data_IF_092483646366
#
_entry.id   IF_092483646366
#
_cell.length_a   1.000
_cell.length_b   1.000
_cell.length_c   1.000
_cell.angle_alpha   90.00
_cell.angle_beta   90.00
_cell.angle_gamma   90.00
#
_symmetry.space_group_name_H-M   'P 1'
#
loop_
_entity.id
_entity.type
_entity.pdbx_description
1 polymer ?
#
# COMPACT_ATOMS: atom_id res chain seq x y z
N UNK A 1 18.03 109.90 66.70
CA UNK A 1 17.90 109.15 65.79
C UNK A 1 18.15 107.42 65.80
N UNK A 2 17.90 106.53 65.30
CA UNK A 2 17.96 104.98 65.72
C UNK A 2 16.78 104.52 66.08
N UNK A 3 15.64 104.37 66.29
CA UNK A 3 14.32 103.93 66.73
C UNK A 3 13.25 103.70 65.88
N UNK A 4 13.48 104.22 64.87
CA UNK A 4 12.61 103.84 63.39
C UNK A 4 12.36 103.00 61.95
N UNK A 5 14.13 102.66 61.83
CA UNK A 5 14.62 101.85 60.87
C UNK A 5 15.05 100.27 61.48
N UNK A 6 14.17 99.98 62.33
CA UNK A 6 14.18 98.39 62.73
C UNK A 6 12.58 97.79 62.54
N UNK A 7 11.63 98.53 62.70
CA UNK A 7 10.25 98.01 62.28
C UNK A 7 9.84 97.87 60.96
N UNK A 8 10.25 98.62 59.84
CA UNK A 8 10.27 97.92 58.46
C UNK A 8 10.97 96.90 58.09
N UNK A 9 12.03 96.26 58.43
CA UNK A 9 12.88 95.35 57.93
C UNK A 9 12.48 94.19 58.20
N UNK A 10 11.50 94.20 59.51
CA UNK A 10 10.92 93.10 60.10
C UNK A 10 9.60 92.47 59.05
N UNK A 11 8.84 93.23 58.88
CA UNK A 11 7.19 93.15 58.61
C UNK A 11 7.88 92.55 56.87
N UNK A 12 8.60 92.95 56.44
CA UNK A 12 8.84 92.44 54.84
C UNK A 12 9.41 91.18 54.70
N UNK A 13 10.30 90.81 55.68
CA UNK A 13 10.84 89.26 56.08
C UNK A 13 9.75 88.40 56.06
N UNK A 14 8.69 88.70 56.93
CA UNK A 14 7.97 88.10 57.40
C UNK A 14 6.58 87.53 56.14
N UNK A 15 6.39 88.79 55.31
CA UNK A 15 5.34 88.73 54.09
C UNK A 15 5.94 87.61 53.11
N UNK A 16 7.31 88.00 53.01
CA UNK A 16 8.00 87.14 51.83
C UNK A 16 8.11 86.03 52.12
N UNK A 17 8.62 85.16 53.98
CA UNK A 17 8.75 84.07 54.11
C UNK A 17 7.18 82.95 54.40
N UNK A 18 6.15 83.78 54.49
CA UNK A 18 4.68 83.41 54.23
C UNK A 18 4.49 82.76 52.79
N UNK A 19 5.06 83.69 51.69
CA UNK A 19 4.89 83.52 50.40
C UNK A 19 5.26 82.47 50.29
N UNK A 20 6.56 82.28 50.24
CA UNK A 20 7.93 81.10 50.13
C UNK A 20 7.17 79.94 50.75
N UNK A 21 6.61 79.44 51.64
CA UNK A 21 5.76 78.56 52.14
C UNK A 21 4.49 78.24 51.29
N UNK A 22 4.12 79.25 50.94
CA UNK A 22 2.49 78.91 50.32
C UNK A 22 2.76 78.60 49.00
N UNK A 23 4.04 78.87 48.12
CA UNK A 23 4.83 78.61 46.93
C UNK A 23 4.89 76.79 46.97
N UNK A 24 5.98 76.51 48.11
CA UNK A 24 6.63 75.18 48.49
C UNK A 24 5.28 74.23 48.71
N UNK A 25 4.42 74.79 49.38
CA UNK A 25 2.84 73.98 49.66
C UNK A 25 2.34 73.49 48.75
N UNK A 26 1.91 74.64 47.97
CA UNK A 26 0.77 74.53 46.88
C UNK A 26 1.21 73.27 45.74
N UNK A 27 3.01 73.66 45.13
CA UNK A 27 4.12 73.43 44.91
C UNK A 27 4.39 71.83 45.11
N UNK A 28 4.32 71.29 46.36
CA UNK A 28 4.59 69.82 46.91
C UNK A 28 3.25 68.92 46.71
N UNK A 29 2.17 69.78 46.83
CA UNK A 29 0.59 69.12 46.88
C UNK A 29 0.69 68.90 45.13
N UNK A 30 0.84 69.71 44.44
CA UNK A 30 0.86 69.47 42.64
C UNK A 30 1.44 68.27 42.32
N UNK A 31 3.07 68.42 42.99
CA UNK A 31 3.91 66.95 42.47
C UNK A 31 3.60 65.80 43.19
N UNK A 32 3.26 65.59 44.47
CA UNK A 32 2.75 64.63 44.97
C UNK A 32 1.67 63.76 44.60
N UNK A 33 0.14 64.71 43.98
CA UNK A 33 -0.96 64.23 43.54
C UNK A 33 -0.70 63.90 41.80
N UNK A 34 0.36 64.78 41.03
CA UNK A 34 0.54 64.05 39.70
C UNK A 34 1.33 62.43 40.23
N UNK A 35 2.76 62.24 40.72
CA UNK A 35 3.05 60.85 41.15
C UNK A 35 2.01 59.68 41.51
N UNK A 36 1.28 60.29 42.22
CA UNK A 36 -0.21 59.10 42.49
C UNK A 36 -0.52 59.11 41.80
N UNK A 37 -1.26 59.57 40.95
CA UNK A 37 -2.24 59.16 39.64
C UNK A 37 -1.60 58.85 38.72
N UNK A 38 -0.28 58.61 38.67
CA UNK A 38 0.76 57.66 37.63
C UNK A 38 0.65 56.71 38.30
N UNK A 39 1.25 56.42 39.50
CA UNK A 39 2.02 55.26 39.87
C UNK A 39 -0.16 53.93 40.33
N UNK A 40 -1.03 55.21 40.09
CA UNK A 40 -2.07 54.21 40.35
C UNK A 40 -2.26 53.94 39.13
N UNK A 41 -2.19 54.61 37.91
CA UNK A 41 -2.36 53.75 36.41
C UNK A 41 -1.80 52.76 36.20
N UNK A 42 -0.39 53.03 36.73
CA UNK A 42 0.83 51.88 36.45
C UNK A 42 0.54 50.79 37.40
N UNK A 43 -0.10 50.82 38.25
CA UNK A 43 -0.94 49.86 39.12
C UNK A 43 -1.60 48.77 38.79
N UNK A 44 -3.02 49.57 37.81
CA UNK A 44 -4.27 48.81 36.91
C UNK A 44 -3.55 48.47 35.71
N UNK A 45 -2.41 49.14 34.91
CA UNK A 45 -1.99 48.27 33.61
C UNK A 45 -1.00 47.21 34.45
N UNK A 46 -0.38 47.13 34.95
CA UNK A 46 0.65 45.80 35.76
C UNK A 46 -0.66 44.86 35.82
N UNK A 47 -1.63 45.23 37.02
CA UNK A 47 -2.28 43.90 37.28
C UNK A 47 -3.46 43.73 36.20
N UNK A 48 -3.95 44.52 35.32
CA UNK A 48 -4.52 43.86 34.18
C UNK A 48 -3.56 42.91 33.39
N UNK A 49 -1.87 43.09 32.88
CA UNK A 49 -1.37 42.56 32.15
C UNK A 49 -1.20 41.23 33.06
N UNK A 50 -0.67 41.36 34.17
CA UNK A 50 -0.35 39.80 34.67
C UNK A 50 -1.93 39.08 34.70
N UNK A 51 -3.34 39.63 34.59
CA UNK A 51 -4.45 39.00 34.69
C UNK A 51 -3.91 38.41 33.12
N UNK A 52 -3.53 38.81 32.02
CA UNK A 52 -4.00 38.44 30.42
C UNK A 52 -2.71 37.18 30.72
N UNK A 53 -1.45 37.49 31.45
CA UNK A 53 -0.29 36.11 31.13
C UNK A 53 -1.38 35.18 31.71
N UNK A 54 -1.58 35.14 33.22
CA UNK A 54 -2.07 33.86 34.01
C UNK A 54 -3.43 33.35 33.03
N UNK A 55 -4.21 34.15 32.02
CA UNK A 55 -5.16 33.72 31.36
C UNK A 55 -4.43 33.21 29.64
N UNK A 56 -3.52 33.42 29.64
CA UNK A 56 -2.27 32.84 27.84
C UNK A 56 -1.70 31.82 28.56
N UNK A 57 -1.08 31.71 29.86
CA UNK A 57 -0.65 30.30 30.40
C UNK A 57 -1.58 29.64 30.35
N UNK A 58 -3.02 29.66 31.29
CA UNK A 58 -3.97 28.49 30.82
C UNK A 58 -4.37 27.98 29.58
N UNK A 59 -4.39 29.24 28.81
CA UNK A 59 -4.41 28.71 27.51
C UNK A 59 -3.38 27.85 26.75
N UNK A 60 -2.33 28.54 27.01
CA UNK A 60 -1.09 27.70 26.39
C UNK A 60 -1.26 26.18 27.31
N UNK A 61 -1.50 26.09 28.30
CA UNK A 61 -1.49 24.78 28.81
C UNK A 61 -2.26 23.92 28.72
N UNK A 62 -3.61 24.28 28.14
CA UNK A 62 -4.89 23.76 27.43
C UNK A 62 -4.49 23.17 26.29
N UNK A 63 -3.67 24.04 25.32
CA UNK A 63 -3.34 23.75 23.82
C UNK A 63 -2.41 22.76 23.83
N UNK A 64 -1.43 22.66 25.05
CA UNK A 64 -0.46 21.45 25.04
C UNK A 64 -0.77 20.28 25.21
N UNK A 65 -1.95 19.93 26.01
CA UNK A 65 -2.53 18.92 26.39
C UNK A 65 -3.11 18.27 25.04
N UNK A 66 -4.03 19.36 24.41
CA UNK A 66 -5.25 19.14 23.01
C UNK A 66 -3.79 18.40 22.25
N UNK A 67 -2.95 18.83 22.36
CA UNK A 67 -1.47 18.83 21.00
C UNK A 67 -1.39 17.24 21.17
N UNK A 68 -1.06 16.88 22.67
CA UNK A 68 -0.25 15.44 23.54
C UNK A 68 -1.83 14.76 22.96
N UNK A 69 -2.85 14.90 22.86
CA UNK A 69 -4.26 13.96 22.95
C UNK A 69 -4.42 13.86 21.34
N UNK A 70 -4.05 14.72 20.85
CA UNK A 70 -3.99 14.69 19.17
C UNK A 70 -2.68 13.85 18.78
N UNK A 71 -1.63 13.64 19.45
CA UNK A 71 -0.45 13.16 18.59
C UNK A 71 -1.06 11.89 18.70
N UNK A 72 -1.21 11.55 20.24
CA UNK A 72 -1.67 9.97 20.58
C UNK A 72 -2.44 9.49 19.60
N UNK A 73 -3.81 10.22 19.72
CA UNK A 73 -4.88 9.51 18.78
C UNK A 73 -4.25 9.49 17.75
N UNK A 74 -3.82 10.29 16.80
CA UNK A 74 -2.68 9.89 16.07
C UNK A 74 -1.91 8.92 15.34
N UNK A 75 -1.08 8.79 16.51
CA UNK A 75 -0.08 7.29 16.56
C UNK A 75 -0.58 6.14 16.56
N UNK A 76 -1.83 6.10 17.64
CA UNK A 76 -2.89 5.00 17.77
C UNK A 76 -3.26 4.23 16.24
N UNK A 77 -4.46 5.73 15.54
CA UNK A 77 -4.59 5.47 14.34
C UNK A 77 -4.21 5.11 13.56
N UNK A 78 -2.65 5.77 12.73
CA UNK A 78 -1.72 5.05 12.32
C UNK A 78 -0.88 3.30 12.18
N UNK A 79 -1.24 3.51 14.22
CA UNK A 79 -0.25 2.30 13.75
C UNK A 79 -1.52 0.78 13.49
N UNK A 80 -2.72 1.11 14.07
CA UNK A 80 -4.05 0.54 13.77
C UNK A 80 -4.07 0.29 12.63
N UNK A 81 -4.34 1.53 11.68
CA UNK A 81 -4.47 0.69 10.65
C UNK A 81 -3.41 0.32 9.20
N UNK A 82 -2.00 0.92 10.04
CA UNK A 82 -0.98 0.41 9.21
C UNK A 82 -1.21 -1.70 9.46
N UNK A 83 -1.24 -1.88 10.66
CA UNK A 83 -1.37 -3.24 11.43
C UNK A 83 -2.63 -3.91 10.60
N UNK A 84 -3.49 -3.43 10.52
CA UNK A 84 -4.06 -3.63 9.35
C UNK A 84 -4.30 -3.89 7.93
N UNK A 85 -3.63 -2.92 7.41
CA UNK A 85 -3.29 -2.66 6.23
C UNK A 85 -2.71 -4.21 5.84
N UNK A 86 -1.16 -3.82 6.66
CA UNK A 86 -0.45 -5.15 6.47
C UNK A 86 -0.87 -6.91 6.50
N UNK A 87 -1.96 -6.94 7.86
CA UNK A 87 -2.44 -8.02 8.09
C UNK A 87 -3.68 -8.09 6.35
N UNK A 88 -4.18 -7.28 6.05
CA UNK A 88 -4.51 -7.81 4.81
C UNK A 88 -4.09 -7.91 3.58
N UNK A 89 -2.78 -7.50 3.47
CA UNK A 89 -1.91 -7.49 2.46
C UNK A 89 -1.18 -9.10 2.89
N UNK A 90 -0.87 -9.52 3.72
CA UNK A 90 -0.02 -10.95 4.60
C UNK A 90 -1.55 -11.59 3.75
N UNK A 91 -2.73 -11.51 3.92
CA UNK A 91 -3.85 -12.50 3.68
C UNK A 91 -4.01 -12.52 2.36
N UNK A 92 -4.14 -11.36 1.08
CA UNK A 92 -3.81 -11.03 -0.11
C UNK A 92 -2.32 -12.07 -0.83
N UNK A 93 -1.41 -12.11 -0.07
CA UNK A 93 -0.23 -12.45 -0.36
C UNK A 93 -0.20 -14.09 -0.18
N UNK A 94 -1.03 -14.48 1.03
CA UNK A 94 -0.82 -15.88 1.03
C UNK A 94 -2.26 -16.55 0.45
N UNK A 95 -3.03 -15.86 -0.12
CA UNK A 95 -3.89 -16.56 -1.23
C UNK A 95 -3.54 -16.46 -2.38
N UNK A 96 -2.49 -15.31 -2.94
CA UNK A 96 -1.64 -15.48 -4.51
C UNK A 96 -0.78 -16.60 -4.21
N UNK A 97 -0.38 -16.99 -3.55
CA UNK A 97 0.70 -17.69 -3.19
C UNK A 97 0.20 -19.52 -3.26
N UNK A 98 -1.10 -19.51 -3.12
CA UNK A 98 -2.05 -20.98 -2.87
C UNK A 98 -2.37 -20.42 -4.15
N UNK A 99 -3.08 -19.56 -4.72
CA UNK A 99 -3.43 -19.47 -6.33
C UNK A 99 -1.92 -20.09 -7.34
N UNK A 100 -0.99 -19.47 -7.13
CA UNK A 100 0.20 -19.50 -7.92
C UNK A 100 0.65 -21.13 -7.76
N UNK A 101 0.60 -21.86 -6.61
CA UNK A 101 0.95 -22.78 -6.59
C UNK A 101 0.07 -23.91 -7.55
N UNK A 102 -1.07 -23.88 -7.05
CA UNK A 102 -2.28 -24.29 -8.21
C UNK A 102 -2.05 -24.08 -9.03
N UNK A 103 -1.60 -23.21 -10.16
CA UNK A 103 -1.65 -23.31 -11.43
C UNK A 103 -0.32 -23.82 -11.54
N UNK A 104 0.87 -23.57 -11.20
CA UNK A 104 2.07 -23.68 -11.21
C UNK A 104 1.75 -25.69 -11.64
N UNK A 105 1.11 -26.52 -10.56
CA UNK A 105 0.72 -27.87 -10.40
C UNK A 105 -0.38 -28.06 -11.70
N UNK A 106 -1.55 -27.40 -12.38
CA UNK A 106 -1.78 -27.30 -13.96
C UNK A 106 -1.24 -27.27 -14.76
N UNK A 107 0.05 -26.42 -14.72
CA UNK A 107 0.82 -26.09 -15.97
C UNK A 107 1.80 -27.02 -16.01
N UNK A 108 2.60 -28.08 -14.80
CA UNK A 108 2.90 -28.89 -14.66
C UNK A 108 2.52 -30.22 -14.83
N UNK A 109 0.73 -30.52 -14.82
CA UNK A 109 0.26 -31.86 -15.05
C UNK A 109 0.03 -31.55 -16.95
N UNK A 110 -0.51 -30.41 -16.87
CA UNK A 110 -0.63 -30.51 -18.79
C UNK A 110 0.65 -30.39 -19.60
N UNK A 111 1.91 -29.76 -19.16
CA UNK A 111 3.33 -30.29 -19.45
C UNK A 111 3.51 -31.47 -19.64
N UNK A 112 3.64 -32.25 -18.47
CA UNK A 112 2.84 -33.73 -18.79
C UNK A 112 2.35 -34.05 -19.45
N UNK A 113 0.92 -34.25 -19.62
CA UNK A 113 0.08 -34.77 -20.25
C UNK A 113 0.37 -34.54 -22.05
N UNK A 114 0.86 -33.28 -22.38
CA UNK A 114 1.20 -32.84 -23.81
C UNK A 114 2.58 -33.47 -23.85
N UNK A 115 3.21 -34.17 -23.55
CA UNK A 115 4.82 -34.51 -23.66
C UNK A 115 4.09 -36.27 -23.63
N UNK A 116 3.00 -36.62 -23.26
CA UNK A 116 2.52 -37.57 -23.38
C UNK A 116 1.70 -37.84 -24.58
N UNK A 117 0.51 -36.71 -25.04
CA UNK A 117 0.10 -37.06 -26.10
C UNK A 117 0.54 -36.48 -27.45
N UNK A 118 1.51 -36.01 -27.22
CA UNK A 118 2.81 -36.33 -28.51
C UNK A 118 2.82 -37.18 -29.67
N UNK A 119 3.56 -38.30 -29.09
CA UNK A 119 3.78 -39.28 -29.70
C UNK A 119 2.47 -39.96 -30.21
N UNK A 120 1.04 -39.71 -29.71
CA UNK A 120 -0.41 -40.91 -30.37
C UNK A 120 -0.50 -39.75 -31.24
N UNK A 121 -0.53 -38.41 -31.24
CA UNK A 121 -0.42 -37.40 -32.48
C UNK A 121 0.54 -37.46 -33.51
N UNK A 122 1.89 -37.77 -33.77
CA UNK A 122 3.24 -38.18 -34.36
C UNK A 122 2.41 -38.97 -34.89
N UNK A 123 1.99 -40.44 -34.11
CA UNK A 123 1.65 -41.63 -35.04
C UNK A 123 0.36 -41.64 -36.15
N UNK A 124 -0.75 -40.90 -35.35
CA UNK A 124 -2.06 -40.20 -35.94
C UNK A 124 -1.80 -39.76 -37.27
N UNK A 125 -0.84 -38.68 -37.73
CA UNK A 125 -0.41 -37.64 -38.22
C UNK A 125 0.55 -38.54 -39.47
N UNK A 126 0.88 -39.77 -39.25
CA UNK A 126 2.00 -40.62 -40.07
C UNK A 126 1.00 -41.54 -40.21
N UNK A 127 -0.11 -41.97 -39.95
CA UNK A 127 -1.17 -42.61 -40.51
C UNK A 127 -2.02 -42.16 -41.52
N UNK A 128 -2.26 -40.65 -41.49
CA UNK A 128 -2.90 -39.80 -42.02
C UNK A 128 -2.21 -39.35 -43.16
N UNK A 129 -0.79 -39.33 -43.59
CA UNK A 129 -0.16 -38.80 -44.78
C UNK A 129 0.18 -40.28 -45.54
N UNK A 130 0.47 -41.22 -44.75
CA UNK A 130 0.23 -42.70 -45.62
C UNK A 130 -0.98 -42.88 -46.20
N UNK A 131 -2.17 -42.36 -45.52
CA UNK A 131 -3.27 -42.41 -46.38
C UNK A 131 -3.51 -41.70 -47.75
N UNK A 132 -2.98 -40.63 -47.54
CA UNK A 132 -2.71 -39.35 -48.79
C UNK A 132 -1.86 -39.42 -49.73
N UNK A 133 -0.85 -40.68 -49.66
CA UNK A 133 0.28 -40.83 -50.70
C UNK A 133 0.53 -42.34 -51.12
N UNK A 134 0.73 -42.71 -52.18
CA UNK A 134 1.06 -44.24 -52.44
C UNK A 134 1.13 -44.89 -51.49
N UNK A 135 0.92 -46.05 -51.42
CA UNK A 135 1.56 -46.96 -50.33
C UNK A 135 2.49 -47.60 -50.50
N UNK A 136 3.98 -47.82 -49.88
CA UNK A 136 5.14 -47.70 -50.05
C UNK A 136 5.23 -48.83 -48.82
N UNK A 137 6.18 -49.68 -48.56
CA UNK A 137 6.84 -50.46 -47.50
C UNK A 137 7.52 -49.40 -46.71
N UNK A 138 8.33 -48.45 -47.04
CA UNK A 138 9.03 -47.12 -46.46
C UNK A 138 7.51 -46.48 -45.20
N UNK A 139 6.90 -46.18 -46.04
CA UNK A 139 5.75 -45.67 -45.21
C UNK A 139 4.50 -45.83 -44.09
N UNK A 140 4.75 -47.48 -44.53
CA UNK A 140 4.81 -48.40 -43.64
C UNK A 140 5.45 -48.73 -42.13
N UNK A 141 6.72 -49.13 -42.84
CA UNK A 141 7.77 -48.88 -41.62
C UNK A 141 7.41 -47.87 -40.97
N UNK A 142 7.39 -46.06 -41.46
CA UNK A 142 7.76 -45.05 -40.32
C UNK A 142 6.26 -45.01 -39.53
N UNK A 143 5.48 -45.61 -39.75
CA UNK A 143 4.46 -45.65 -38.80
C UNK A 143 4.75 -47.07 -37.88
N UNK A 144 5.19 -48.31 -38.41
CA UNK A 144 5.20 -49.40 -37.25
C UNK A 144 6.33 -48.36 -36.39
N UNK A 145 7.29 -47.55 -36.76
CA UNK A 145 8.24 -46.72 -35.90
C UNK A 145 7.47 -45.78 -35.07
N UNK A 146 6.63 -45.38 -35.18
CA UNK A 146 5.72 -44.33 -34.46
C UNK A 146 4.88 -44.84 -33.57
N UNK A 147 4.39 -46.61 -33.67
CA UNK A 147 3.70 -46.99 -33.15
C UNK A 147 4.23 -47.68 -32.15
N UNK A 148 5.68 -48.14 -32.19
CA UNK A 148 6.83 -48.87 -31.21
C UNK A 148 6.92 -47.43 -30.37
N UNK A 149 6.98 -46.54 -30.39
CA UNK A 149 7.41 -45.39 -29.81
C UNK A 149 6.18 -45.21 -28.17
N UNK A 150 4.95 -45.68 -28.56
CA UNK A 150 3.80 -45.39 -27.71
C UNK A 150 3.99 -46.34 -26.54
N UNK A 151 4.42 -47.34 -26.74
CA UNK A 151 4.50 -48.32 -25.85
C UNK A 151 3.05 -48.93 -25.03
N UNK A 152 2.46 -48.73 -26.16
CA UNK A 152 1.06 -48.80 -26.08
C UNK A 152 0.60 -50.51 -26.62
N UNK A 153 0.09 -51.39 -25.60
CA UNK A 153 0.19 -52.82 -25.99
C UNK A 153 -1.08 -52.85 -26.79
N UNK A 154 -2.53 -52.26 -26.46
CA UNK A 154 -3.08 -52.32 -27.25
C UNK A 154 -3.42 -51.62 -28.93
N UNK A 155 -2.64 -50.41 -28.56
CA UNK A 155 -2.31 -49.79 -30.33
C UNK A 155 -1.41 -50.35 -31.21
N UNK A 156 -0.36 -50.75 -30.48
CA UNK A 156 0.75 -52.05 -31.08
C UNK A 156 -0.25 -53.50 -31.69
N UNK A 157 -1.12 -53.90 -30.82
CA UNK A 157 -1.37 -55.17 -31.34
C UNK A 157 -2.64 -54.92 -32.57
N UNK A 158 -3.79 -53.68 -32.19
CA UNK A 158 -4.60 -53.11 -33.24
C UNK A 158 -4.07 -52.75 -34.56
N UNK A 159 -2.64 -52.27 -34.52
CA UNK A 159 -1.96 -51.69 -35.57
C UNK A 159 -1.18 -52.87 -35.79
N UNK A 160 -0.68 -54.10 -35.68
CA UNK A 160 -0.13 -55.15 -36.02
C UNK A 160 -1.67 -55.45 -37.31
N UNK A 161 -2.62 -55.65 -36.62
CA UNK A 161 -3.73 -56.80 -37.15
C UNK A 161 -4.29 -55.69 -38.21
N UNK A 162 -3.96 -54.32 -38.25
CA UNK A 162 -4.57 -53.40 -39.76
C UNK A 162 -3.17 -53.53 -40.47
N UNK A 163 -2.26 -53.31 -40.15
CA UNK A 163 -1.19 -53.76 -41.09
C UNK A 163 -1.00 -54.95 -42.13
N UNK A 164 -1.41 -55.79 -41.80
CA UNK A 164 -1.79 -57.63 -42.11
C UNK A 164 -2.53 -56.90 -43.47
N UNK A 165 -3.83 -56.13 -43.56
CA UNK A 165 -4.37 -56.09 -44.16
C UNK A 165 -3.94 -54.64 -45.43
N UNK A 166 -2.96 -54.30 -45.76
CA UNK A 166 -2.44 -53.39 -46.86
C UNK A 166 -2.08 -54.22 -47.73
N UNK A 167 -2.67 -53.91 -48.92
CA UNK A 167 -2.69 -54.08 -50.51
C UNK A 167 -1.47 -53.05 -51.27
N UNK A 168 -0.13 -53.30 -50.84
CA UNK A 168 0.42 -52.87 -52.14
C UNK A 168 0.11 -52.30 -53.37
N UNK A 169 -0.32 -53.57 -54.10
CA UNK A 169 -0.53 -53.62 -55.67
C UNK A 169 -1.73 -53.07 -55.88
N UNK A 170 -2.99 -53.06 -54.93
CA UNK A 170 -4.26 -52.43 -55.24
C UNK A 170 -4.33 -50.39 -54.60
N UNK A 171 -3.37 -50.65 -54.09
CA UNK A 171 -3.62 -48.84 -52.96
C UNK A 171 -4.71 -49.31 -51.80
N UNK A 172 -5.05 -50.56 -51.38
CA UNK A 172 -6.04 -51.29 -50.99
C UNK A 172 -5.70 -51.26 -49.37
N UNK A 173 -6.22 -51.08 -48.64
CA UNK A 173 -6.29 -51.68 -47.33
C UNK A 173 -7.62 -52.37 -46.44
N UNK A 174 -7.88 -52.84 -45.40
CA UNK A 174 -9.14 -53.00 -44.53
C UNK A 174 -9.20 -51.83 -44.16
N UNK A 175 -10.29 -51.05 -44.80
CA UNK A 175 -11.00 -49.93 -43.46
C UNK A 175 -11.39 -49.97 -42.71
N UNK A 176 -11.66 -50.75 -42.20
CA UNK A 176 -12.44 -51.03 -40.70
C UNK A 176 -11.46 -51.01 -39.48
N UNK A 177 -9.96 -52.00 -40.01
CA UNK A 177 -9.15 -52.26 -39.10
C UNK A 177 -8.25 -50.87 -38.60
N UNK A 178 -8.30 -50.19 -39.34
CA UNK A 178 -7.34 -49.14 -39.51
C UNK A 178 -7.89 -47.83 -39.32
N UNK A 179 -8.94 -48.13 -38.81
CA UNK A 179 -9.97 -46.84 -38.12
C UNK A 179 -10.53 -47.45 -36.93
N UNK A 180 -9.97 -48.53 -36.62
CA UNK A 180 -10.16 -48.92 -35.31
C UNK A 180 -8.56 -48.69 -34.31
N UNK A 181 -7.39 -48.30 -35.28
CA UNK A 181 -6.35 -47.93 -34.61
C UNK A 181 -6.21 -46.70 -34.77
N UNK A 182 -6.96 -45.58 -35.33
CA UNK A 182 -6.83 -44.57 -35.32
C UNK A 182 -7.91 -43.51 -34.45
N UNK A 183 -9.19 -44.55 -34.01
CA UNK A 183 -10.29 -44.13 -32.65
C UNK A 183 -9.49 -44.54 -31.49
N UNK A 184 -8.97 -46.04 -31.06
CA UNK A 184 -8.12 -45.58 -29.73
C UNK A 184 -6.95 -44.90 -29.64
N UNK A 185 -6.02 -44.44 -30.79
CA UNK A 185 -5.23 -43.42 -30.65
C UNK A 185 -5.74 -41.78 -30.24
N UNK A 186 -6.93 -41.34 -30.60
CA UNK A 186 -7.68 -40.29 -30.42
C UNK A 186 -8.36 -40.66 -28.69
N UNK A 187 -8.27 -41.74 -28.69
CA UNK A 187 -9.57 -41.87 -27.70
C UNK A 187 -7.97 -41.86 -26.57
N UNK A 188 -7.02 -42.37 -26.48
CA UNK A 188 -5.80 -42.27 -25.90
C UNK A 188 -5.39 -40.62 -25.64
N UNK A 189 -5.28 -39.71 -26.92
CA UNK A 189 -5.36 -38.20 -26.16
C UNK A 189 -6.48 -38.01 -25.80
N UNK A 190 -7.44 -38.51 -26.32
CA UNK A 190 -8.73 -37.35 -25.16
C UNK A 190 -8.79 -38.00 -23.91
N UNK A 191 -8.33 -39.34 -23.16
CA UNK A 191 -8.36 -39.18 -22.37
C UNK A 191 -7.20 -38.44 -21.33
N UNK A 192 -5.57 -37.64 -21.98
CA UNK A 192 -5.01 -37.28 -21.24
C UNK A 192 -4.89 -35.49 -21.39
N UNK A 193 -6.05 -34.97 -22.03
CA UNK A 193 -6.48 -33.89 -22.00
C UNK A 193 -6.95 -33.54 -20.67
N UNK A 194 -7.00 -32.39 -19.65
CA UNK A 194 -7.79 -32.16 -19.07
C UNK A 194 -9.19 -31.49 -19.11
#
# INVERSE_FOLDING_TARGET
MDNEQSLSSSANKINILFVVMIVFAVGGIAVAGYFYVQNSKLGVEASQLKNEVLQLKEEISQLEDEKTEAETALAILKATDLAKEAELLRLKLANIEKELNSSNQMVSELSTNMSKIRPYTDATTTIERFFNAPFTQKGLADIDTKISVLQDMEVSNRWMNARGTVDFANNGWGPHDFFQVVFLLNSRIKSLLP
#
